data_IF_654849300561
#
_entry.id   IF_654849300561
#
_cell.length_a   1.000
_cell.length_b   1.000
_cell.length_c   1.000
_cell.angle_alpha   90.00
_cell.angle_beta   90.00
_cell.angle_gamma   90.00
#
_symmetry.space_group_name_H-M   'P 1'
#
loop_
_entity.id
_entity.type
_entity.pdbx_description
1 polymer ?
#
# COMPACT_ATOMS: atom_id res chain seq x y z
N UNK A 1 25.24 -0.77 66.38
CA UNK A 1 23.73 -1.48 65.38
C UNK A 1 24.75 -2.51 64.18
N UNK A 2 24.15 -3.37 64.39
CA UNK A 2 24.87 -4.30 62.96
C UNK A 2 24.19 -4.57 61.70
N UNK A 3 24.63 -3.26 60.96
CA UNK A 3 24.07 -3.49 59.38
C UNK A 3 24.37 -4.14 58.71
N UNK A 4 23.72 -5.26 58.75
CA UNK A 4 23.96 -6.37 57.15
C UNK A 4 23.68 -5.49 55.84
N UNK A 5 24.21 -5.49 55.21
CA UNK A 5 24.57 -4.92 53.95
C UNK A 5 23.41 -6.44 52.96
N UNK A 6 22.40 -5.76 52.60
CA UNK A 6 21.18 -6.63 51.44
C UNK A 6 21.64 -6.46 50.49
N UNK A 7 22.52 -7.57 49.97
CA UNK A 7 22.47 -8.16 48.81
C UNK A 7 21.74 -7.38 47.84
N UNK A 8 22.23 -6.46 46.65
CA UNK A 8 21.19 -6.50 45.45
C UNK A 8 21.42 -7.34 44.67
N UNK A 9 20.20 -7.64 44.44
CA UNK A 9 19.36 -8.54 43.50
C UNK A 9 20.00 -8.07 42.24
N UNK A 10 20.28 -9.14 41.14
CA UNK A 10 20.96 -8.28 39.99
C UNK A 10 18.99 -7.99 38.95
N UNK A 11 18.98 -6.67 38.28
CA UNK A 11 17.56 -6.89 37.89
C UNK A 11 17.13 -7.59 37.12
N UNK A 12 15.84 -8.14 36.73
CA UNK A 12 15.60 -9.25 35.93
C UNK A 12 14.76 -8.22 34.69
N UNK A 13 14.95 -8.96 33.49
CA UNK A 13 14.24 -8.41 32.67
C UNK A 13 12.73 -8.40 32.35
N UNK A 14 11.94 -7.72 32.36
CA UNK A 14 10.75 -8.10 32.49
C UNK A 14 10.06 -7.68 30.85
N UNK A 15 9.25 -9.21 30.83
CA UNK A 15 8.99 -9.29 29.31
C UNK A 15 7.40 -9.16 28.82
N UNK A 16 6.79 -8.53 29.66
CA UNK A 16 5.59 -8.28 29.82
C UNK A 16 5.49 -6.92 29.10
N UNK A 17 6.31 -5.59 28.96
CA UNK A 17 6.40 -4.57 29.32
C UNK A 17 7.11 -4.66 27.55
N UNK A 18 8.05 -5.67 27.49
CA UNK A 18 8.40 -5.95 26.29
C UNK A 18 7.89 -6.23 25.25
N UNK A 19 6.99 -6.99 25.36
CA UNK A 19 5.92 -7.81 24.30
C UNK A 19 4.86 -6.52 24.05
N UNK A 20 4.61 -5.78 25.06
CA UNK A 20 3.53 -4.81 24.55
C UNK A 20 3.93 -3.56 23.60
N UNK A 21 5.75 -3.16 23.73
CA UNK A 21 5.75 -2.63 22.94
C UNK A 21 6.57 -2.63 21.55
N UNK A 22 6.73 -4.12 21.38
CA UNK A 22 6.73 -5.04 20.33
C UNK A 22 5.21 -5.25 19.41
N UNK A 23 4.36 -5.42 20.06
CA UNK A 23 2.85 -5.68 19.44
C UNK A 23 2.60 -4.03 18.80
N UNK A 24 2.77 -2.90 19.69
CA UNK A 24 2.52 -1.31 19.52
C UNK A 24 3.39 -1.09 18.09
N UNK A 25 4.48 -1.84 17.91
CA UNK A 25 5.71 -1.46 17.12
C UNK A 25 4.71 -1.93 15.52
N UNK A 26 4.35 -3.44 15.81
CA UNK A 26 4.00 -4.44 14.64
C UNK A 26 2.21 -3.84 14.19
N UNK A 27 1.39 -3.60 14.91
CA UNK A 27 0.34 -2.55 14.97
C UNK A 27 0.60 -1.38 14.07
N UNK A 28 1.55 -0.85 14.56
CA UNK A 28 1.93 0.51 13.39
C UNK A 28 2.30 0.27 12.27
N UNK A 29 3.04 -0.60 11.97
CA UNK A 29 3.97 -1.69 10.95
C UNK A 29 2.67 -2.15 9.97
N UNK A 30 1.70 -2.67 10.43
CA UNK A 30 0.85 -3.47 9.62
C UNK A 30 -0.26 -2.34 9.05
N UNK A 31 -0.41 -1.22 10.13
CA UNK A 31 -1.29 -0.21 9.48
C UNK A 31 -0.76 1.14 8.64
N UNK A 32 0.48 1.39 8.90
CA UNK A 32 1.37 2.01 7.85
C UNK A 32 1.77 1.33 6.79
N UNK A 33 1.58 0.08 6.52
CA UNK A 33 1.90 -0.74 5.38
C UNK A 33 0.74 -0.54 4.54
N UNK A 34 0.97 0.40 3.41
CA UNK A 34 -0.11 1.10 2.14
C UNK A 34 -0.47 -0.54 1.50
N UNK A 35 -1.42 -0.92 1.35
CA UNK A 35 -1.99 -1.82 0.76
C UNK A 35 -1.82 -1.51 -1.05
N UNK A 36 -0.68 -1.01 -1.93
CA UNK A 36 -0.49 -1.03 -3.13
C UNK A 36 -1.55 -2.21 -4.17
N UNK A 37 -3.00 -1.96 -4.16
CA UNK A 37 -3.55 -2.04 -5.11
C UNK A 37 -3.18 -1.44 -6.42
N UNK A 38 -1.84 -2.28 -7.32
CA UNK A 38 -1.85 -1.85 -8.67
C UNK A 38 -3.01 -1.92 -9.44
N UNK A 39 -4.09 -0.67 -9.91
CA UNK A 39 -4.72 -1.03 -11.16
C UNK A 39 -4.11 -1.71 -12.17
N UNK A 40 -4.18 -3.12 -12.42
CA UNK A 40 -3.73 -3.31 -13.50
C UNK A 40 -4.58 -3.78 -14.13
N UNK A 41 -4.52 -2.59 -15.18
CA UNK A 41 -4.89 -2.71 -16.73
C UNK A 41 -4.37 -3.92 -17.66
N UNK A 42 -5.66 -4.88 -17.30
CA UNK A 42 -5.37 -5.99 -18.72
C UNK A 42 -5.63 -5.44 -19.33
N UNK A 43 -4.03 -5.84 -20.72
CA UNK A 43 -4.10 -4.99 -21.54
C UNK A 43 -4.07 -5.95 -22.61
N UNK A 44 -5.30 -6.63 -23.22
CA UNK A 44 -5.18 -7.74 -24.31
C UNK A 44 -5.03 -7.08 -25.26
N UNK A 45 -3.64 -7.23 -25.67
CA UNK A 45 -2.72 -6.94 -27.57
C UNK A 45 -3.78 -8.06 -28.15
N UNK A 46 -4.34 -7.04 -29.36
CA UNK A 46 -4.90 -7.93 -30.52
C UNK A 46 -4.04 -8.18 -31.15
N UNK A 47 -3.85 -9.29 -31.81
CA UNK A 47 -2.61 -9.96 -32.79
C UNK A 47 -3.62 -9.08 -33.96
N UNK A 48 -3.09 -8.26 -35.19
CA UNK A 48 -3.75 -8.04 -36.07
C UNK A 48 -4.12 -8.75 -37.19
N UNK A 49 -5.09 -9.23 -37.03
CA UNK A 49 -5.59 -9.50 -38.16
C UNK A 49 -6.09 -8.91 -39.75
N UNK A 50 -5.81 -8.72 -40.80
CA UNK A 50 -5.74 -7.61 -41.55
C UNK A 50 -7.19 -7.65 -42.04
N UNK A 51 -8.21 -7.67 -41.61
CA UNK A 51 -9.49 -7.62 -41.99
C UNK A 51 -9.89 -5.91 -42.25
N UNK A 52 -10.23 -4.95 -42.94
CA UNK A 52 -10.76 -3.76 -43.54
C UNK A 52 -11.18 -3.22 -42.18
N UNK A 53 -10.57 -2.00 -41.94
CA UNK A 53 -10.62 -1.15 -40.63
C UNK A 53 -12.45 -0.95 -41.08
N UNK A 54 -13.40 -1.69 -40.16
CA UNK A 54 -14.99 -1.33 -39.92
C UNK A 54 -14.95 0.17 -39.67
N UNK A 55 -15.46 0.94 -40.32
CA UNK A 55 -15.72 2.67 -40.13
C UNK A 55 -16.91 2.42 -39.10
N UNK A 56 -16.58 2.49 -37.41
CA UNK A 56 -17.20 2.58 -36.61
C UNK A 56 -17.50 3.61 -36.52
N UNK A 57 -18.94 3.76 -36.30
CA UNK A 57 -19.93 5.18 -36.84
C UNK A 57 -20.30 6.11 -35.58
N UNK A 58 -19.32 5.78 -34.30
CA UNK A 58 -19.65 5.73 -32.69
C UNK A 58 -18.19 6.24 -31.95
N UNK A 59 -17.21 6.93 -32.49
CA UNK A 59 -16.11 7.43 -32.01
C UNK A 59 -15.83 8.08 -30.45
N UNK A 60 -15.64 7.65 -29.73
CA UNK A 60 -15.60 8.25 -28.76
C UNK A 60 -14.51 8.81 -28.13
N UNK A 61 -13.81 10.01 -27.97
CA UNK A 61 -12.64 10.50 -27.78
C UNK A 61 -12.73 10.97 -26.37
N UNK A 62 -11.77 10.35 -25.82
CA UNK A 62 -11.58 10.25 -24.00
C UNK A 62 -10.02 10.96 -23.91
N UNK A 63 -9.61 12.49 -23.51
CA UNK A 63 -8.85 13.06 -22.81
C UNK A 63 -8.50 12.87 -21.71
N UNK A 64 -7.33 12.64 -20.97
CA UNK A 64 -7.00 12.33 -19.54
C UNK A 64 -5.44 13.70 -19.67
N UNK A 65 -6.19 14.08 -18.57
CA UNK A 65 -4.78 15.66 -18.02
C UNK A 65 -4.43 14.89 -17.39
N UNK A 66 -3.06 15.97 -16.91
CA UNK A 66 -2.16 15.09 -16.26
C UNK A 66 -2.96 15.51 -14.37
N UNK A 67 -3.22 16.56 -14.25
CA UNK A 67 -4.11 16.46 -13.53
C UNK A 67 -5.39 16.00 -12.60
N UNK A 68 -5.55 14.70 -14.10
CA UNK A 68 -6.60 14.14 -14.06
C UNK A 68 -8.05 14.16 -14.00
N UNK A 69 -7.69 15.48 -14.87
CA UNK A 69 -9.43 15.87 -15.55
C UNK A 69 -9.41 15.26 -16.86
N UNK A 70 -10.56 14.76 -17.14
CA UNK A 70 -11.16 13.96 -18.03
C UNK A 70 -12.06 15.24 -19.20
N UNK A 71 -12.16 14.70 -20.47
CA UNK A 71 -12.67 15.59 -21.33
C UNK A 71 -13.53 14.03 -22.73
N UNK A 72 -14.72 14.45 -22.48
CA UNK A 72 -15.13 13.63 -23.82
C UNK A 72 -15.44 14.43 -24.86
N UNK A 73 -15.33 14.08 -26.00
CA UNK A 73 -15.76 14.66 -27.57
C UNK A 73 -15.66 16.38 -27.00
N UNK A 74 -14.96 17.06 -26.38
CA UNK A 74 -14.64 17.92 -26.04
C UNK A 74 -12.83 18.45 -26.86
N UNK A 75 -12.95 18.80 -28.13
CA UNK A 75 -11.58 19.29 -28.38
C UNK A 75 -10.92 20.47 -27.81
#
# INVERSE_FOLDING_TARGET
MNFRTRQKEEPEINLIPFIDVLLVVLIFLMLSTTYSKFTEIQLKLPVADAQAQRDYTKELLVTVSSDGNYGVNRV
#
